data_IF_709718268319
#
_entry.id   IF_709718268319
#
_cell.length_a   1.000
_cell.length_b   1.000
_cell.length_c   1.000
_cell.angle_alpha   90.00
_cell.angle_beta   90.00
_cell.angle_gamma   90.00
#
_symmetry.space_group_name_H-M   'P 1'
#
loop_
_entity.id
_entity.type
_entity.pdbx_description
1 polymer ?
#
# COMPACT_ATOMS: atom_id res chain seq x y z
N UNK A 1 -10.17 23.41 37.16
CA UNK A 1 -9.21 22.42 36.81
C UNK A 1 -8.81 22.11 34.86
N UNK A 2 -7.67 22.58 34.98
CA UNK A 2 -7.41 22.45 33.12
C UNK A 2 -7.24 20.84 33.30
N UNK A 3 -7.82 20.39 31.90
CA UNK A 3 -7.43 18.99 31.43
C UNK A 3 -5.98 18.83 31.02
N UNK A 4 -5.68 17.90 31.37
CA UNK A 4 -3.99 17.44 31.08
C UNK A 4 -4.17 17.29 29.59
N UNK A 5 -2.95 18.44 28.83
CA UNK A 5 -3.12 17.96 27.45
C UNK A 5 -2.65 16.15 27.85
N UNK A 6 -3.20 15.37 27.32
CA UNK A 6 -2.32 14.01 26.92
C UNK A 6 -1.19 14.20 26.21
N UNK A 7 -0.13 13.70 26.94
CA UNK A 7 1.33 13.95 26.12
C UNK A 7 1.43 12.86 25.03
N UNK A 8 1.67 13.09 23.83
CA UNK A 8 1.24 12.04 22.96
C UNK A 8 2.98 11.66 23.17
N UNK A 9 3.23 10.54 23.60
CA UNK A 9 4.42 10.03 23.34
C UNK A 9 5.03 9.99 22.43
N UNK A 10 6.11 10.24 21.73
CA UNK A 10 6.77 10.39 20.79
C UNK A 10 8.34 9.03 20.68
N UNK A 11 7.36 8.16 19.99
CA UNK A 11 8.70 6.93 19.86
C UNK A 11 9.79 7.25 18.75
N UNK A 12 10.51 6.51 18.82
CA UNK A 12 11.76 6.55 17.98
C UNK A 12 11.51 5.27 17.07
N UNK A 13 12.11 5.46 16.24
CA UNK A 13 11.94 3.91 14.92
C UNK A 13 12.49 2.51 15.64
N UNK A 14 14.07 2.57 16.22
CA UNK A 14 14.16 1.65 17.28
C UNK A 14 13.19 1.20 17.86
N UNK A 15 12.21 2.03 18.99
CA UNK A 15 11.16 1.61 19.79
C UNK A 15 9.91 0.80 19.17
N UNK A 16 9.76 1.12 17.86
CA UNK A 16 8.91 0.70 16.93
C UNK A 16 9.51 -0.45 16.26
N UNK A 17 10.33 -1.05 16.03
CA UNK A 17 10.94 -2.06 15.90
C UNK A 17 10.81 -3.25 16.84
N UNK A 18 11.08 -2.62 17.97
CA UNK A 18 11.23 -3.28 19.02
C UNK A 18 9.48 -3.72 19.46
N UNK A 19 8.69 -3.35 19.02
CA UNK A 19 7.23 -3.72 19.40
C UNK A 19 6.72 -4.10 18.56
N UNK A 20 7.26 -3.81 16.91
CA UNK A 20 6.86 -5.36 15.94
C UNK A 20 7.26 -6.30 15.66
N UNK A 21 8.65 -6.57 16.87
CA UNK A 21 9.20 -7.86 16.49
C UNK A 21 8.32 -8.85 18.14
N UNK A 22 8.06 -7.76 18.71
CA UNK A 22 6.90 -8.62 20.21
C UNK A 22 5.81 -8.80 20.04
N UNK A 23 5.19 -7.89 19.10
CA UNK A 23 3.34 -7.87 18.65
C UNK A 23 3.10 -9.40 17.86
N UNK A 24 1.98 -9.58 17.53
CA UNK A 24 1.15 -10.23 17.02
C UNK A 24 0.31 -9.41 16.41
N UNK A 25 -0.19 -8.17 16.38
CA UNK A 25 -0.23 -7.54 15.17
C UNK A 25 1.06 -6.26 14.53
N UNK A 26 0.47 -6.01 13.47
CA UNK A 26 1.20 -4.96 12.61
C UNK A 26 0.87 -3.67 12.98
N UNK A 27 1.77 -3.20 13.05
CA UNK A 27 1.83 -1.30 13.27
C UNK A 27 1.98 -0.59 11.60
N UNK A 28 1.82 0.20 11.84
CA UNK A 28 2.64 1.15 10.91
C UNK A 28 2.61 2.51 11.87
N UNK A 29 3.81 3.06 11.49
CA UNK A 29 5.29 4.01 12.22
C UNK A 29 5.29 5.25 11.27
N UNK A 30 4.75 6.71 11.60
CA UNK A 30 5.02 7.36 11.29
C UNK A 30 4.98 8.86 12.10
N UNK A 31 6.45 9.30 11.63
CA UNK A 31 7.01 10.18 12.61
C UNK A 31 7.03 10.30 14.24
N UNK A 32 7.45 9.20 14.60
CA UNK A 32 6.93 9.06 15.98
C UNK A 32 5.94 9.03 16.50
N UNK A 33 4.84 8.47 15.65
CA UNK A 33 3.83 8.08 16.46
C UNK A 33 3.00 6.70 15.30
N UNK A 34 2.59 5.33 16.43
CA UNK A 34 2.65 4.18 16.05
C UNK A 34 1.24 3.55 15.89
N UNK A 35 0.77 3.11 14.90
CA UNK A 35 -0.70 3.06 14.87
C UNK A 35 -0.99 1.73 14.56
N UNK A 36 -2.01 0.90 15.67
CA UNK A 36 -1.98 -0.65 15.45
C UNK A 36 -3.10 -0.65 13.82
N UNK A 37 -2.68 -1.50 13.02
CA UNK A 37 -3.11 -1.82 11.38
C UNK A 37 -4.47 -2.52 12.30
N UNK A 38 -5.67 -2.42 11.82
CA UNK A 38 -6.91 -3.36 11.95
C UNK A 38 -6.46 -4.44 10.72
N UNK A 39 -7.44 -5.46 11.34
CA UNK A 39 -8.14 -6.12 9.91
C UNK A 39 -9.10 -6.09 9.04
N UNK A 40 -8.85 -6.08 7.53
CA UNK A 40 -9.90 -6.12 6.53
C UNK A 40 -11.17 -6.92 6.55
N UNK A 41 -11.96 -6.34 6.15
CA UNK A 41 -13.66 -6.98 5.79
C UNK A 41 -12.99 -8.13 4.77
N UNK A 42 -13.85 -9.16 5.10
CA UNK A 42 -14.07 -10.19 4.15
C UNK A 42 -13.46 -9.55 2.92
N UNK A 43 -14.37 -8.88 2.26
CA UNK A 43 -14.18 -8.28 0.81
C UNK A 43 -12.95 -7.69 0.68
N UNK A 44 -12.97 -6.95 1.21
CA UNK A 44 -11.13 -6.30 1.37
C UNK A 44 -9.75 -7.53 1.30
N UNK A 45 -10.30 -8.25 1.90
CA UNK A 45 -9.02 -9.50 1.97
C UNK A 45 -9.29 -10.21 0.48
N UNK A 46 -10.62 -10.48 0.01
CA UNK A 46 -10.80 -11.03 -1.29
C UNK A 46 -10.18 -10.07 -2.59
N UNK A 47 -10.47 -9.03 -2.33
CA UNK A 47 -9.74 -7.99 -3.19
C UNK A 47 -8.95 -7.95 -3.65
N UNK A 48 -8.05 -8.10 -2.52
CA UNK A 48 -6.53 -7.78 -2.15
C UNK A 48 -5.89 -9.42 -2.45
N UNK A 49 -6.78 -10.48 -2.14
CA UNK A 49 -6.25 -11.65 -3.21
C UNK A 49 -6.61 -12.02 -4.47
N UNK A 50 -7.61 -11.13 -4.91
CA UNK A 50 -7.79 -11.18 -6.58
C UNK A 50 -6.59 -10.48 -7.56
N UNK A 51 -6.24 -9.11 -7.00
CA UNK A 51 -5.56 -8.09 -7.63
C UNK A 51 -3.56 -8.98 -7.62
N UNK A 52 -3.16 -9.29 -6.21
CA UNK A 52 -2.37 -10.20 -6.34
C UNK A 52 -2.36 -11.38 -6.68
N UNK A 53 -3.06 -12.75 -7.19
CA UNK A 53 -3.16 -13.54 -7.93
C UNK A 53 -2.90 -13.51 -9.82
N UNK A 54 -4.05 -12.03 -9.54
CA UNK A 54 -3.83 -11.95 -11.22
C UNK A 54 -2.56 -10.84 -11.66
N UNK A 55 -2.05 -10.24 -10.52
CA UNK A 55 -0.86 -9.98 -11.20
C UNK A 55 0.52 -10.34 -11.14
N UNK A 56 0.43 -11.78 -9.95
CA UNK A 56 1.57 -12.86 -10.10
C UNK A 56 1.24 -13.79 -11.01
N UNK A 57 -0.30 -13.61 -11.96
CA UNK A 57 -0.04 -14.52 -13.55
C UNK A 57 0.27 -14.06 -14.45
N UNK A 58 0.97 -12.36 -14.13
CA UNK A 58 0.95 -11.58 -15.89
C UNK A 58 1.92 -10.81 -15.71
N UNK A 59 2.43 -10.97 -14.58
CA UNK A 59 3.94 -10.01 -14.52
C UNK A 59 5.27 -10.85 -15.27
N UNK A 60 6.11 -10.14 -15.57
CA UNK A 60 7.35 -10.89 -16.63
C UNK A 60 8.08 -11.38 -15.52
N UNK A 61 8.86 -12.52 -15.95
CA UNK A 61 9.94 -12.77 -15.36
C UNK A 61 11.07 -11.72 -14.99
N UNK A 62 11.83 -11.92 -13.40
CA UNK A 62 12.17 -10.82 -12.51
C UNK A 62 11.65 -10.01 -11.54
N UNK A 63 9.91 -10.30 -11.81
CA UNK A 63 9.02 -9.22 -11.07
C UNK A 63 8.35 -9.95 -9.64
N UNK A 64 8.31 -9.76 -8.70
CA UNK A 64 7.91 -10.65 -8.05
C UNK A 64 6.42 -9.76 -7.01
N UNK A 65 5.54 -10.00 -6.90
CA UNK A 65 4.54 -10.25 -5.99
C UNK A 65 4.47 -9.92 -4.71
N UNK A 66 4.11 -9.15 -3.87
CA UNK A 66 4.84 -9.54 -2.53
C UNK A 66 3.34 -9.19 -1.77
N UNK A 67 2.68 -9.52 -0.50
CA UNK A 67 1.70 -9.64 0.26
C UNK A 67 1.83 -8.60 1.45
N UNK A 68 0.53 -8.38 2.04
CA UNK A 68 0.72 -6.97 3.49
C UNK A 68 1.95 -7.58 3.85
N UNK A 69 2.34 -9.03 4.14
CA UNK A 69 3.35 -9.13 4.88
C UNK A 69 4.91 -8.12 4.82
N UNK A 70 4.76 -7.88 3.59
CA UNK A 70 6.15 -6.79 2.97
C UNK A 70 6.39 -5.61 3.82
N UNK A 71 6.46 -5.22 4.62
CA UNK A 71 6.91 -3.87 5.10
C UNK A 71 7.61 -2.66 4.22
N UNK A 72 7.17 -1.90 4.22
CA UNK A 72 7.60 -0.77 3.27
C UNK A 72 7.85 0.40 4.04
N UNK A 73 9.40 0.79 3.82
CA UNK A 73 9.74 1.85 4.20
C UNK A 73 10.17 3.24 3.24
N UNK A 74 9.61 4.34 3.92
CA UNK A 74 9.78 5.82 2.93
C UNK A 74 10.39 6.65 4.04
N UNK A 75 12.12 6.33 3.92
CA UNK A 75 13.16 7.00 4.47
C UNK A 75 12.80 8.74 4.33
N UNK A 76 12.30 9.22 3.36
CA UNK A 76 12.16 10.33 3.38
C UNK A 76 11.08 10.97 4.65
N UNK A 77 9.84 10.25 4.88
CA UNK A 77 8.98 10.98 5.39
C UNK A 77 8.91 10.15 6.79
N UNK A 78 9.96 9.41 6.93
CA UNK A 78 9.79 8.06 8.37
C UNK A 78 8.37 7.21 8.44
N UNK A 79 7.78 7.06 7.08
CA UNK A 79 6.65 6.57 7.28
C UNK A 79 7.73 4.71 7.28
N UNK A 80 6.94 4.00 8.10
CA UNK A 80 6.59 2.42 7.72
C UNK A 80 5.66 1.85 8.05
N UNK A 81 5.27 0.74 6.76
CA UNK A 81 3.79 0.67 6.24
C UNK A 81 3.83 -0.79 5.87
N UNK A 82 2.39 -1.88 6.07
CA UNK A 82 2.81 -2.74 5.17
C UNK A 82 0.85 -2.18 4.63
N UNK A 83 1.25 -2.17 2.92
CA UNK A 83 0.12 -2.01 1.67
C UNK A 83 -0.39 -3.18 1.38
N UNK A 84 -1.30 -3.37 1.32
CA UNK A 84 -1.93 -4.74 1.10
C UNK A 84 -1.49 -5.55 -0.38
N UNK A 85 -0.57 -4.66 -0.86
CA UNK A 85 0.45 -5.61 -1.94
C UNK A 85 1.40 -4.54 -2.61
N UNK A 86 2.56 -5.02 -3.52
CA UNK A 86 3.80 -4.56 -3.67
C UNK A 86 4.49 -5.19 -4.83
N UNK A 87 4.61 -4.78 -5.81
CA UNK A 87 5.51 -5.20 -6.58
C UNK A 87 7.00 -4.69 -6.79
N UNK A 88 7.88 -5.81 -7.19
CA UNK A 88 9.50 -5.10 -7.11
C UNK A 88 9.90 -5.63 -7.84
N UNK A 89 10.49 -5.09 -9.18
CA UNK A 89 11.28 -5.90 -10.52
C UNK A 89 12.85 -5.94 -10.02
N UNK A 90 13.42 -7.13 -10.02
CA UNK A 90 14.61 -7.04 -10.26
C UNK A 90 14.99 -7.40 -8.76
N UNK A 91 16.34 -6.72 -8.05
CA UNK A 91 16.80 -7.27 -6.40
C UNK A 91 15.92 -6.30 -5.68
N UNK A 92 15.54 -6.94 -4.78
CA UNK A 92 14.72 -6.03 -3.37
C UNK A 92 15.86 -5.69 -2.52
N UNK A 93 15.45 -4.41 -2.72
CA UNK A 93 16.88 -3.20 -2.24
C UNK A 93 16.20 -2.82 -0.33
N UNK A 94 17.05 -3.18 1.07
CA UNK A 94 16.52 -3.04 1.77
C UNK A 94 16.65 -1.60 2.77
N UNK A 95 15.98 -1.49 3.59
CA UNK A 95 16.27 -0.03 4.34
C UNK A 95 17.70 -0.13 5.03
N UNK A 96 18.04 1.08 5.27
CA UNK A 96 19.77 0.98 5.93
C UNK A 96 19.23 0.68 7.89
N UNK A 97 17.61 1.44 8.15
CA UNK A 97 17.45 1.18 9.76
C UNK A 97 16.60 0.48 9.46
N UNK A 98 16.04 -0.89 8.53
CA UNK A 98 15.42 -1.95 8.75
C UNK A 98 15.91 -3.09 7.81
N UNK A 99 16.87 -4.26 8.44
CA UNK A 99 16.78 -5.03 7.55
C UNK A 99 15.84 -6.07 6.70
N UNK A 100 14.34 -5.68 7.15
CA UNK A 100 13.52 -6.26 7.12
C UNK A 100 12.23 -5.53 5.94
N UNK A 101 12.66 -4.36 6.40
CA UNK A 101 11.65 -3.30 5.66
C UNK A 101 11.86 -3.16 3.89
N UNK A 102 11.43 -3.18 2.67
CA UNK A 102 11.87 -2.76 1.46
C UNK A 102 12.17 -0.93 1.10
N UNK A 103 12.54 -0.80 0.42
CA UNK A 103 12.84 1.05 -0.08
C UNK A 103 12.22 0.72 -1.57
N UNK A 104 12.42 -0.31 -2.44
CA UNK A 104 12.43 -0.09 -3.80
C UNK A 104 10.81 -0.93 -4.70
N UNK A 105 9.80 -0.50 -3.82
CA UNK A 105 8.69 -1.02 -4.71
C UNK A 105 8.47 0.17 -6.37
N UNK A 106 7.79 -0.79 -7.31
CA UNK A 106 7.41 0.13 -8.59
C UNK A 106 5.96 0.29 -8.52
N UNK A 107 4.91 -0.99 -7.65
CA UNK A 107 4.08 -0.63 -7.76
C UNK A 107 3.02 -1.07 -6.64
N UNK A 108 2.53 -0.33 -5.80
CA UNK A 108 1.98 -0.68 -4.32
C UNK A 108 0.29 -0.73 -4.91
N UNK A 109 0.09 -1.65 -3.51
CA UNK A 109 -1.99 -1.88 -4.21
C UNK A 109 -2.32 -1.75 -2.33
N UNK A 110 -3.61 -0.70 -2.47
CA UNK A 110 -4.09 -0.78 -0.92
C UNK A 110 -6.22 -0.81 -1.70
N UNK A 111 -5.81 -1.80 -0.78
CA UNK A 111 -7.71 -2.08 -0.56
C UNK A 111 -8.35 -0.75 0.20
N UNK A 112 -9.17 0.12 -0.23
CA UNK A 112 -9.46 0.55 0.89
C UNK A 112 -10.49 0.17 1.68
N UNK A 113 -11.16 0.84 2.89
CA UNK A 113 -11.76 0.10 4.01
C UNK A 113 -12.38 1.55 5.04
N UNK A 114 -14.07 1.43 5.37
CA UNK A 114 -14.22 2.60 5.77
C UNK A 114 -14.10 3.07 6.68
N UNK A 115 -12.96 2.59 6.82
CA UNK A 115 -12.04 3.44 8.46
C UNK A 115 -10.78 4.26 7.78
N UNK A 116 -10.43 3.68 6.53
CA UNK A 116 -8.98 3.90 6.06
C UNK A 116 -8.62 4.75 4.65
N UNK A 117 -9.89 5.35 4.26
CA UNK A 117 -10.19 5.74 2.48
C UNK A 117 -9.45 6.63 2.67
N UNK A 118 -9.81 7.89 3.96
CA UNK A 118 -9.46 8.74 3.44
C UNK A 118 -7.94 8.73 3.94
N UNK A 119 -7.30 8.35 4.52
CA UNK A 119 -6.15 8.40 5.29
C UNK A 119 -5.07 7.52 3.51
N UNK A 120 -5.71 6.44 3.18
CA UNK A 120 -5.17 5.82 2.28
C UNK A 120 -4.93 6.84 0.95
N UNK A 121 -5.76 7.25 0.39
CA UNK A 121 -6.24 8.56 -0.77
C UNK A 121 -5.39 9.55 -0.53
N UNK A 122 -5.07 10.14 0.83
CA UNK A 122 -4.82 11.61 1.28
C UNK A 122 -3.08 11.45 2.07
N UNK A 123 -2.91 11.20 2.86
CA UNK A 123 -1.33 11.79 3.53
C UNK A 123 -1.20 10.02 3.77
N UNK A 124 -1.48 8.66 3.37
CA UNK A 124 -0.17 7.60 3.45
C UNK A 124 0.14 7.95 1.48
N UNK A 125 -0.59 8.28 0.91
CA UNK A 125 -0.64 8.47 -0.67
C UNK A 125 0.37 9.52 -1.01
N UNK A 126 0.59 10.71 -0.22
CA UNK A 126 1.68 11.15 -0.44
C UNK A 126 2.95 11.25 0.40
N UNK A 127 2.84 10.01 1.28
CA UNK A 127 4.25 9.52 1.54
C UNK A 127 4.84 9.00 0.63
N UNK A 128 3.72 7.59 0.14
CA UNK A 128 4.54 6.87 -1.12
C UNK A 128 5.02 7.17 -2.21
N UNK A 129 4.26 8.48 -2.57
CA UNK A 129 4.67 9.77 -3.64
C UNK A 129 6.26 10.00 -3.64
N UNK A 130 7.04 9.84 -2.47
CA UNK A 130 8.14 10.09 -1.58
C UNK A 130 9.68 8.97 -2.27
N UNK A 131 9.11 7.44 -2.40
CA UNK A 131 9.80 6.32 -2.90
C UNK A 131 10.58 6.72 -4.09
N UNK A 132 11.54 6.78 -4.56
CA UNK A 132 12.05 7.18 -5.63
C UNK A 132 11.89 6.30 -6.96
N UNK A 133 11.86 4.92 -6.45
CA UNK A 133 11.57 3.67 -7.36
C UNK A 133 10.33 3.87 -7.15
N UNK A 134 9.15 4.51 -7.13
CA UNK A 134 7.69 3.91 -7.07
C UNK A 134 7.20 4.69 -8.46
N UNK A 135 6.49 4.37 -9.20
CA UNK A 135 6.20 4.64 -10.21
C UNK A 135 4.70 4.53 -10.36
N UNK A 136 3.41 3.43 -9.48
CA UNK A 136 1.98 3.18 -9.72
C UNK A 136 1.91 2.99 -8.27
N UNK A 137 0.79 3.26 -8.36
CA UNK A 137 -0.22 2.98 -6.85
C UNK A 137 -1.49 2.59 -7.22
N UNK A 138 -1.99 1.50 -7.17
CA UNK A 138 -3.38 0.91 -7.15
C UNK A 138 -4.38 1.51 -5.89
N UNK A 139 -5.46 2.26 -6.32
CA UNK A 139 -6.05 2.16 -4.74
C UNK A 139 -7.55 1.39 -5.26
N UNK A 140 -7.64 0.51 -4.96
CA UNK A 140 -9.03 -0.34 -5.05
C UNK A 140 -10.16 -0.23 -3.98
N UNK A 141 -11.13 0.35 -4.67
CA UNK A 141 -12.08 0.52 -3.91
C UNK A 141 -13.31 -0.91 -3.03
N UNK A 142 -13.16 -0.59 -1.90
CA UNK A 142 -14.30 -1.29 -1.23
C UNK A 142 -15.77 -1.41 -1.19
N UNK A 143 -16.17 -0.22 -2.21
CA UNK A 143 -17.83 0.35 -2.39
C UNK A 143 -18.13 -0.09 -3.56
N UNK A 144 -17.78 -0.62 -4.60
CA UNK A 144 -17.56 -0.16 -5.95
C UNK A 144 -16.77 -0.69 -7.16
N UNK A 145 -17.20 -1.42 -7.94
CA UNK A 145 -15.99 -2.14 -8.95
C UNK A 145 -15.18 -0.18 -9.71
N UNK A 146 -14.24 0.16 -8.89
CA UNK A 146 -13.58 0.89 -8.94
C UNK A 146 -12.08 1.40 -8.37
N UNK A 147 -11.22 1.11 -9.52
CA UNK A 147 -9.78 1.09 -9.20
C UNK A 147 -9.30 2.77 -9.50
N UNK A 148 -8.37 3.64 -8.57
CA UNK A 148 -7.96 4.64 -9.04
C UNK A 148 -6.35 4.20 -8.93
N UNK A 149 -5.83 4.46 -10.49
CA UNK A 149 -4.81 4.25 -11.06
C UNK A 149 -3.81 5.95 -10.56
N UNK A 150 -2.85 5.92 -9.44
CA UNK A 150 -2.37 6.91 -9.27
C UNK A 150 -0.75 6.75 -10.17
N UNK A 151 -0.60 7.63 -10.98
CA UNK A 151 1.01 7.31 -11.59
C UNK A 151 1.80 8.61 -11.81
N UNK A 152 3.28 8.21 -11.19
CA UNK A 152 4.66 9.18 -11.59
C UNK A 152 4.27 9.33 -13.13
N UNK A 153 4.63 10.58 -13.73
CA UNK A 153 5.14 11.09 -15.12
C UNK A 153 6.28 11.69 -15.09
N UNK A 154 6.64 12.01 -16.20
CA UNK A 154 8.19 12.64 -16.88
C UNK A 154 8.27 14.03 -15.31
N UNK A 155 9.49 14.08 -14.62
CA UNK A 155 9.19 15.42 -13.85
C UNK A 155 8.79 14.93 -12.78
N UNK A 156 8.35 14.21 -11.83
CA UNK A 156 8.43 13.45 -10.86
C UNK A 156 6.93 14.16 -10.55
N UNK A 157 5.75 14.41 -11.45
CA UNK A 157 4.72 14.67 -11.55
C UNK A 157 3.82 14.00 -11.40
N UNK A 158 2.59 13.57 -10.69
CA UNK A 158 1.64 12.59 -10.18
C UNK A 158 0.69 13.20 -10.72
N UNK A 159 -0.34 11.86 -11.53
CA UNK A 159 -1.45 12.18 -11.78
C UNK A 159 -2.38 11.12 -11.77
N UNK A 160 -4.06 10.96 -10.89
CA UNK A 160 -5.32 10.37 -10.66
C UNK A 160 -5.89 9.58 -11.81
N UNK A 161 -6.02 8.94 -12.00
CA UNK A 161 -7.40 8.64 -13.00
C UNK A 161 -8.17 7.36 -12.75
N UNK A 162 -9.22 7.59 -12.36
CA UNK A 162 -10.59 6.33 -12.11
C UNK A 162 -10.85 5.43 -13.03
N UNK A 163 -10.71 4.42 -12.71
CA UNK A 163 -10.99 2.84 -13.64
C UNK A 163 -12.11 2.02 -13.51
N UNK A 164 -13.19 2.05 -13.72
CA UNK A 164 -14.23 1.33 -13.81
C UNK A 164 -14.85 -0.09 -14.60
N UNK A 165 -15.91 -0.82 -14.22
CA UNK A 165 -16.12 -1.98 -15.25
C UNK A 165 -16.22 -2.05 -16.22
N UNK A 166 -15.78 -2.85 -17.15
CA UNK A 166 -15.73 -2.64 -18.54
C UNK A 166 -14.22 -1.95 -18.77
N UNK A 167 -13.05 -1.38 -18.14
CA UNK A 167 -12.01 -0.73 -18.36
C UNK A 167 -11.29 -1.80 -17.91
N UNK A 168 -9.52 -1.37 -18.70
CA UNK A 168 -8.93 -2.44 -17.95
C UNK A 168 -7.65 -1.02 -17.90
N UNK A 169 -6.63 -1.47 -17.15
CA UNK A 169 -5.36 -1.21 -16.35
C UNK A 169 -4.38 -1.00 -16.42
N UNK A 170 -3.50 -0.83 -17.12
CA UNK A 170 -2.58 -0.28 -17.80
C UNK A 170 -1.57 -0.08 -16.84
N UNK A 171 -0.77 -1.21 -16.54
CA UNK A 171 0.57 -1.01 -15.50
C UNK A 171 1.68 -1.23 -16.12
N UNK A 172 2.41 0.00 -16.54
CA UNK A 172 3.27 0.52 -17.35
C UNK A 172 4.51 0.28 -16.52
N UNK A 173 4.63 0.36 -15.80
CA UNK A 173 5.95 -0.04 -14.73
C UNK A 173 6.63 -1.52 -14.78
N UNK A 174 5.35 -2.10 -14.31
CA UNK A 174 5.70 -3.71 -14.59
C UNK A 174 5.42 -4.01 -15.61
N UNK A 175 4.84 -3.53 -16.78
CA UNK A 175 4.72 -4.37 -18.47
C UNK A 175 3.25 -5.15 -17.95
N UNK A 176 2.24 -4.83 -17.50
CA UNK A 176 1.01 -5.67 -17.80
C UNK A 176 -0.28 -4.79 -17.73
N UNK A 177 -0.59 -5.69 -17.41
CA UNK A 177 -2.45 -5.35 -17.81
C UNK A 177 -3.56 -5.89 -16.99
N UNK A 178 -4.23 -5.59 -15.88
CA UNK A 178 -5.56 -6.08 -15.49
C UNK A 178 -6.90 -5.62 -15.71
N UNK A 179 -7.63 -6.27 -16.06
CA UNK A 179 -9.20 -5.59 -16.10
C UNK A 179 -9.86 -5.20 -14.47
N UNK A 180 -10.55 -4.20 -14.15
CA UNK A 180 -11.42 -4.28 -13.55
C UNK A 180 -12.26 -5.08 -12.96
N UNK A 181 -12.96 -5.74 -13.94
CA UNK A 181 -14.33 -6.71 -14.01
C UNK A 181 -13.35 -8.09 -13.07
N UNK A 182 -12.09 -8.19 -13.98
CA UNK A 182 -11.04 -9.68 -13.42
C UNK A 182 -11.06 -9.18 -11.73
N UNK A 183 -10.68 -8.08 -11.13
CA UNK A 183 -10.42 -7.79 -9.83
C UNK A 183 -11.67 -8.10 -8.89
N UNK A 184 -12.80 -7.57 -9.59
CA UNK A 184 -14.06 -7.43 -8.71
C UNK A 184 -15.21 -8.66 -8.97
N UNK A 185 -14.57 -10.23 -9.77
CA UNK A 185 -15.05 -11.08 -10.78
C UNK A 185 -16.11 -11.92 -9.30
N UNK A 186 -16.18 -12.06 -7.97
CA UNK A 186 -16.88 -12.64 -6.53
C UNK A 186 -17.32 -11.52 -6.42
N UNK A 187 -18.17 -10.20 -7.06
CA UNK A 187 -19.01 -9.41 -6.24
C UNK A 187 -18.09 -8.44 -5.26
N UNK A 188 -19.20 -7.86 -4.52
CA UNK A 188 -19.14 -7.32 -3.01
C UNK A 188 -19.99 -7.18 -2.34
N UNK A 189 -20.22 -8.12 -1.03
CA UNK A 189 -21.16 -8.93 -0.59
C UNK A 189 -21.37 -7.89 0.98
N UNK A 190 -20.25 -6.81 1.07
CA UNK A 190 -20.81 -6.47 2.31
C UNK A 190 -21.40 -4.99 2.38
N UNK A 191 -21.47 -4.44 0.59
CA UNK A 191 -22.79 -2.77 0.21
C UNK A 191 -23.66 -3.03 0.22
#
# INVERSE_FOLDING_TARGET
MVPSAARHVHHTYAEYLTLEEESSTRHEYLDGEIYAMAGGTPDHAALAGAVLSILRSRLPRGCRVFTSDLRVRVAQTGLSTYPDGAVICGKTARAADDPIAVVNPLLLIEVTSPSTEDYDRGEKLRNYEQLPSLREVLIISHREPRVTLVRRQEKDEWTSSDLRSGQSIDLVSVGSSISVDDIYADGLEDV
#
